data_IF_122360926835
#
_entry.id   IF_122360926835
#
_cell.length_a   1.000
_cell.length_b   1.000
_cell.length_c   1.000
_cell.angle_alpha   90.00
_cell.angle_beta   90.00
_cell.angle_gamma   90.00
#
_symmetry.space_group_name_H-M   'P 1'
#
loop_
_entity.id
_entity.type
_entity.pdbx_description
1 polymer ?
#
# COMPACT_ATOMS: atom_id res chain seq x y z
N UNK A 1 0.08 -7.38 96.35
CA UNK A 1 -0.37 -6.44 95.00
C UNK A 1 1.07 -6.47 94.19
N UNK A 2 0.96 -7.65 92.94
CA UNK A 2 1.73 -7.93 91.94
C UNK A 2 2.00 -7.31 90.94
N UNK A 3 2.93 -6.27 90.66
CA UNK A 3 3.05 -5.29 89.30
C UNK A 3 3.17 -5.85 88.83
N UNK A 4 3.42 -6.45 86.94
CA UNK A 4 4.02 -6.81 85.92
C UNK A 4 5.20 -5.50 85.55
N UNK A 5 6.25 -5.43 85.24
CA UNK A 5 7.24 -4.46 84.44
C UNK A 5 7.01 -4.91 83.05
N UNK A 6 6.59 -4.47 81.83
CA UNK A 6 6.51 -4.77 80.85
C UNK A 6 7.65 -4.11 80.32
N UNK A 7 9.24 -4.54 79.71
CA UNK A 7 9.71 -3.80 79.07
C UNK A 7 9.50 -3.04 77.57
N UNK A 8 9.64 -1.88 77.16
CA UNK A 8 10.44 -1.45 76.24
C UNK A 8 10.44 -2.43 74.75
N UNK A 9 9.94 -2.30 73.57
CA UNK A 9 9.97 -2.77 72.66
C UNK A 9 10.90 -1.85 71.98
N UNK A 10 11.73 -2.06 70.80
CA UNK A 10 12.34 -1.52 70.29
C UNK A 10 11.44 -0.70 69.02
N UNK A 11 11.70 0.10 68.55
CA UNK A 11 10.95 1.45 67.21
C UNK A 11 11.92 0.08 66.29
N UNK A 12 11.01 -0.04 65.81
CA UNK A 12 11.55 -0.60 63.85
C UNK A 12 11.83 0.98 63.31
N UNK A 13 13.76 0.68 62.32
CA UNK A 13 13.80 2.09 62.12
C UNK A 13 13.08 1.93 60.94
N UNK A 14 13.14 3.62 60.19
CA UNK A 14 12.69 3.63 59.63
C UNK A 14 12.77 3.67 57.61
N UNK A 15 13.93 2.66 57.51
CA UNK A 15 14.60 2.08 56.29
C UNK A 15 13.84 1.40 55.05
N UNK A 16 12.46 1.25 55.54
CA UNK A 16 11.23 0.54 54.43
C UNK A 16 10.51 1.35 53.41
N UNK A 17 10.58 2.94 54.06
CA UNK A 17 9.59 3.73 53.51
C UNK A 17 10.53 4.70 52.32
N UNK A 18 12.06 4.66 52.39
CA UNK A 18 13.02 4.93 51.27
C UNK A 18 13.16 4.22 50.15
N UNK A 19 12.88 2.65 49.91
CA UNK A 19 13.02 1.73 49.73
C UNK A 19 11.70 1.84 48.29
N UNK A 20 10.75 2.37 48.84
CA UNK A 20 9.33 2.22 48.45
C UNK A 20 9.52 3.34 47.16
N UNK A 21 9.71 4.91 48.08
CA UNK A 21 9.85 6.13 46.70
C UNK A 21 10.62 5.61 45.96
N UNK A 22 11.65 4.62 46.02
CA UNK A 22 12.89 4.46 44.63
C UNK A 22 11.86 3.39 43.76
N UNK A 23 10.97 2.51 44.46
CA UNK A 23 10.33 1.97 43.16
C UNK A 23 9.07 2.48 42.74
N UNK A 24 8.80 3.45 43.37
CA UNK A 24 7.64 4.23 42.91
C UNK A 24 8.24 4.99 41.57
N UNK A 25 9.48 5.63 42.28
CA UNK A 25 10.44 6.75 41.10
C UNK A 25 10.45 5.86 39.90
N UNK A 26 11.06 4.57 40.19
CA UNK A 26 11.53 3.99 38.67
C UNK A 26 10.27 3.68 37.79
N UNK A 27 8.91 3.53 38.06
CA UNK A 27 7.54 3.08 37.53
C UNK A 27 7.27 4.31 36.88
N UNK A 28 8.03 5.81 36.61
CA UNK A 28 6.92 6.66 36.16
C UNK A 28 8.03 7.98 35.43
N UNK A 29 9.21 7.05 35.05
CA UNK A 29 9.62 7.99 33.82
C UNK A 29 8.91 7.51 32.43
N UNK A 30 8.06 7.70 32.05
CA UNK A 30 7.61 7.87 31.22
C UNK A 30 7.98 9.39 30.90
N UNK A 31 8.58 9.05 29.70
CA UNK A 31 9.56 10.25 28.87
C UNK A 31 7.91 10.80 28.47
N UNK A 32 7.42 11.80 29.00
CA UNK A 32 6.27 12.64 28.06
C UNK A 32 7.31 12.73 26.73
N UNK A 33 6.66 12.28 25.83
CA UNK A 33 7.14 12.28 24.00
C UNK A 33 6.11 13.28 23.82
N UNK A 34 6.48 14.59 24.15
CA UNK A 34 6.08 15.89 23.41
C UNK A 34 6.05 15.93 22.26
N UNK A 35 5.09 15.02 21.22
CA UNK A 35 4.79 15.46 19.90
C UNK A 35 4.19 16.79 19.69
N UNK A 36 4.52 17.32 18.25
CA UNK A 36 4.43 19.16 18.24
C UNK A 36 2.66 19.08 18.16
N UNK A 37 2.12 20.10 17.84
CA UNK A 37 0.58 20.37 18.39
C UNK A 37 -0.20 19.73 16.98
N UNK A 38 0.77 19.84 15.72
CA UNK A 38 0.50 19.98 14.77
C UNK A 38 1.31 19.09 13.61
N UNK A 39 0.83 18.53 12.26
CA UNK A 39 1.94 17.86 11.72
C UNK A 39 1.84 18.87 10.02
N UNK A 40 1.88 19.12 9.28
CA UNK A 40 1.97 18.70 7.67
C UNK A 40 1.19 17.84 7.03
N UNK A 41 0.11 18.02 6.09
CA UNK A 41 -0.10 17.08 4.78
C UNK A 41 -0.20 17.64 3.98
N UNK A 42 -0.89 16.80 2.57
CA UNK A 42 -1.27 17.39 1.70
C UNK A 42 -2.51 17.21 1.38
N UNK A 43 -3.56 18.01 1.05
CA UNK A 43 -4.60 17.62 0.68
C UNK A 43 -6.02 18.69 0.34
N UNK A 44 -7.23 18.48 0.66
CA UNK A 44 -8.23 19.47 0.41
C UNK A 44 -9.10 20.16 1.53
N UNK A 45 -9.51 21.02 1.57
CA UNK A 45 -10.43 22.01 2.38
C UNK A 45 -11.72 21.54 2.10
N UNK A 46 -11.80 21.63 0.63
CA UNK A 46 -12.93 21.33 -0.14
C UNK A 46 -13.09 20.87 -1.36
N UNK A 47 -14.33 19.89 -2.21
CA UNK A 47 -14.08 19.02 -3.35
C UNK A 47 -13.74 20.11 -4.45
N UNK A 48 -13.00 19.48 -5.58
CA UNK A 48 -13.39 20.92 -6.69
C UNK A 48 -11.77 20.15 -7.78
N UNK A 49 -11.64 21.08 -8.49
CA UNK A 49 -10.48 20.49 -9.71
C UNK A 49 -8.92 20.30 -9.19
N UNK A 50 -8.22 20.30 -9.59
CA UNK A 50 -6.56 19.94 -9.47
C UNK A 50 -6.38 21.25 -8.66
N UNK A 51 -6.45 22.66 -8.63
CA UNK A 51 -6.50 23.57 -7.96
C UNK A 51 -7.10 23.66 -6.12
N UNK A 52 -7.66 22.96 -5.87
CA UNK A 52 -8.16 22.54 -4.20
C UNK A 52 -6.82 21.95 -3.84
N UNK A 53 -5.85 21.19 -4.18
CA UNK A 53 -4.82 20.67 -3.77
C UNK A 53 -4.03 21.84 -2.97
N UNK A 54 -3.86 21.69 -1.75
CA UNK A 54 -3.21 22.42 -1.04
C UNK A 54 -2.51 21.98 0.44
N UNK A 55 -1.31 22.44 0.48
CA UNK A 55 -0.28 22.16 2.20
C UNK A 55 -1.78 22.56 3.00
N UNK A 56 -1.78 21.57 4.09
CA UNK A 56 -2.21 21.49 5.22
C UNK A 56 -1.61 21.24 6.40
N UNK A 57 -2.04 21.96 7.51
CA UNK A 57 -1.10 21.96 8.93
C UNK A 57 -2.56 21.35 9.90
N UNK A 58 -2.76 20.03 10.09
CA UNK A 58 -3.48 19.55 10.93
C UNK A 58 -2.98 19.44 12.13
N UNK A 59 -3.73 19.04 13.10
CA UNK A 59 -3.37 18.44 14.71
C UNK A 59 -2.75 16.98 14.30
N UNK A 60 -2.23 17.15 15.68
CA UNK A 60 -0.96 15.79 15.53
C UNK A 60 -1.80 14.48 15.54
N UNK A 61 -1.30 13.48 14.91
CA UNK A 61 -2.54 12.35 15.17
C UNK A 61 -2.32 11.86 16.58
N UNK A 62 -3.81 11.72 17.53
CA UNK A 62 -3.67 11.07 18.74
C UNK A 62 -3.11 9.55 18.77
N UNK A 63 -2.44 9.51 19.61
CA UNK A 63 -1.64 8.03 19.45
C UNK A 63 -1.90 7.24 20.44
N UNK A 64 -2.92 6.47 20.28
CA UNK A 64 -3.59 5.83 20.54
C UNK A 64 -3.54 4.41 21.38
N UNK A 65 -3.62 3.62 22.78
CA UNK A 65 -2.75 2.64 22.94
C UNK A 65 -2.73 1.44 21.69
N UNK A 66 -4.04 1.52 21.27
CA UNK A 66 -4.24 -0.17 19.90
C UNK A 66 -3.76 0.28 18.98
N UNK A 67 -2.97 1.34 17.93
CA UNK A 67 -2.24 2.08 17.22
C UNK A 67 -1.16 1.67 17.34
N UNK A 68 -0.30 1.90 15.60
CA UNK A 68 0.95 2.37 15.46
C UNK A 68 1.02 3.86 15.18
N UNK A 69 1.97 4.24 15.65
CA UNK A 69 2.21 5.74 15.10
C UNK A 69 3.26 5.67 14.10
N UNK A 70 3.06 6.36 12.82
CA UNK A 70 4.12 6.52 11.93
C UNK A 70 4.71 7.33 11.02
N UNK A 71 5.33 7.57 10.94
CA UNK A 71 6.34 9.15 10.10
C UNK A 71 5.91 8.61 8.71
N UNK A 72 5.70 8.79 7.63
CA UNK A 72 5.30 8.89 6.20
C UNK A 72 6.27 9.58 5.63
N UNK A 73 6.83 8.61 5.13
CA UNK A 73 7.95 8.74 3.80
C UNK A 73 7.30 9.22 2.19
N UNK A 74 6.74 8.28 1.84
CA UNK A 74 6.31 7.93 0.49
C UNK A 74 4.38 8.10 0.68
N UNK A 75 3.84 8.75 -0.05
CA UNK A 75 2.53 8.58 -0.41
C UNK A 75 1.92 7.84 -2.21
N UNK A 76 1.14 7.36 -2.18
CA UNK A 76 0.53 6.78 -3.68
C UNK A 76 0.04 7.17 -4.15
N UNK A 77 -0.30 7.42 -5.49
CA UNK A 77 -1.43 8.15 -5.93
C UNK A 77 -2.21 7.38 -7.01
N UNK A 78 -3.66 7.50 -6.96
CA UNK A 78 -4.34 6.57 -7.39
C UNK A 78 -5.52 6.98 -7.91
N UNK A 79 -6.45 6.59 -8.50
CA UNK A 79 -7.81 7.09 -9.47
C UNK A 79 -8.59 7.33 -8.61
N UNK A 80 -8.64 6.83 -7.42
CA UNK A 80 -9.97 7.64 -6.15
C UNK A 80 -9.56 8.62 -5.96
N UNK A 81 -8.35 8.86 -5.41
CA UNK A 81 -7.90 10.40 -4.86
C UNK A 81 -8.68 11.38 -6.04
N UNK A 82 -8.62 11.06 -7.08
CA UNK A 82 -9.43 12.42 -8.33
C UNK A 82 -10.65 11.98 -7.77
N UNK A 83 -10.98 11.14 -7.46
CA UNK A 83 -13.18 10.56 -7.47
C UNK A 83 -12.82 11.55 -6.20
N UNK A 84 -12.70 11.22 -5.22
CA UNK A 84 -12.72 12.02 -3.76
C UNK A 84 -12.11 13.33 -3.77
N UNK A 85 -11.45 13.87 -4.25
CA UNK A 85 -11.10 15.12 -4.40
C UNK A 85 -11.76 16.06 -5.56
N UNK A 86 -12.73 15.29 -6.87
CA UNK A 86 -13.55 16.34 -7.10
C UNK A 86 -14.54 16.29 -6.93
N UNK A 87 -15.27 14.98 -6.03
CA UNK A 87 -16.38 15.06 -5.24
C UNK A 87 -17.71 13.94 -6.50
N UNK A 88 -16.60 13.31 -7.24
CA UNK A 88 -17.36 12.43 -7.92
C UNK A 88 -18.16 11.53 -6.80
N UNK A 89 -16.79 11.02 -5.87
CA UNK A 89 -17.41 10.10 -4.77
C UNK A 89 -17.35 10.90 -3.55
N UNK A 90 -18.68 10.47 -2.74
CA UNK A 90 -18.48 11.17 -1.48
C UNK A 90 -17.14 11.29 -0.63
N UNK A 91 -17.00 12.74 -0.07
CA UNK A 91 -15.78 12.80 0.65
C UNK A 91 -16.12 12.40 1.96
N UNK A 92 -15.42 11.26 2.99
CA UNK A 92 -15.76 10.95 4.19
C UNK A 92 -15.68 12.33 4.94
N UNK A 93 -14.55 12.71 4.63
CA UNK A 93 -14.75 14.18 5.97
C UNK A 93 -14.08 15.29 5.15
N UNK A 94 -13.60 16.44 6.18
CA UNK A 94 -13.11 17.55 5.46
C UNK A 94 -12.29 18.38 6.75
N UNK A 95 -11.34 18.68 6.79
CA UNK A 95 -10.04 18.73 5.61
C UNK A 95 -9.50 17.53 5.35
N UNK A 96 -9.42 16.93 4.11
CA UNK A 96 -8.91 15.32 3.70
C UNK A 96 -7.78 15.76 3.23
N UNK A 97 -6.78 15.31 3.97
CA UNK A 97 -5.45 14.90 3.00
C UNK A 97 -5.68 13.71 2.13
N UNK A 98 -4.60 14.47 1.05
CA UNK A 98 -5.07 13.21 -0.47
C UNK A 98 -4.79 11.69 -0.02
N UNK A 99 -4.44 10.80 -1.19
CA UNK A 99 -3.45 9.64 -1.01
C UNK A 99 -4.58 8.55 0.12
N UNK A 100 -4.42 7.29 -0.20
CA UNK A 100 -4.97 5.82 0.19
C UNK A 100 -4.22 4.83 0.71
N UNK A 101 -2.69 4.93 0.09
CA UNK A 101 -1.75 4.12 0.53
C UNK A 101 -0.36 4.99 0.84
N UNK A 102 0.10 4.44 1.48
CA UNK A 102 1.48 5.13 2.09
C UNK A 102 2.66 3.72 2.59
N UNK A 103 3.75 4.45 2.46
CA UNK A 103 4.97 3.66 3.18
C UNK A 103 5.55 4.61 4.12
N UNK A 104 6.14 4.04 5.09
CA UNK A 104 6.56 5.25 6.59
C UNK A 104 7.58 4.34 7.32
N UNK A 105 7.70 4.55 8.36
CA UNK A 105 8.74 4.50 9.52
C UNK A 105 7.76 4.32 10.71
N UNK A 106 7.75 2.87 11.75
CA UNK A 106 7.26 2.53 12.94
C UNK A 106 8.14 4.18 14.00
N UNK A 107 7.60 4.94 14.68
CA UNK A 107 8.10 5.54 15.26
C UNK A 107 7.23 5.04 16.68
N UNK A 108 6.01 4.65 17.00
CA UNK A 108 5.73 4.08 18.38
C UNK A 108 4.43 2.68 17.91
N UNK A 109 4.56 1.99 18.84
CA UNK A 109 4.22 0.72 18.61
C UNK A 109 2.67 0.49 19.87
N UNK A 110 1.95 -0.22 19.52
CA UNK A 110 0.64 -0.89 20.29
C UNK A 110 1.37 -0.66 21.55
N UNK A 111 0.31 0.02 22.93
CA UNK A 111 0.76 -0.05 24.41
C UNK A 111 -0.51 -0.79 25.08
N UNK A 112 -1.57 -1.42 24.33
CA UNK A 112 -2.69 -2.06 25.12
C UNK A 112 -2.03 -2.99 24.65
N UNK A 113 -2.42 -4.37 26.13
CA UNK A 113 -2.26 -5.24 26.49
C UNK A 113 -3.25 -6.29 25.70
N UNK A 114 -4.49 -5.90 25.17
CA UNK A 114 -5.27 -6.71 24.38
C UNK A 114 -4.52 -6.86 22.73
N UNK A 115 -3.86 -6.01 22.48
CA UNK A 115 -3.23 -6.12 21.18
C UNK A 115 -1.72 -6.45 21.16
N UNK A 116 -1.15 -6.53 22.61
CA UNK A 116 0.55 -7.26 22.24
C UNK A 116 0.32 -8.26 22.78
N UNK A 117 -0.80 -8.74 23.42
CA UNK A 117 -1.42 -10.52 23.32
C UNK A 117 -1.64 -10.67 21.83
N UNK A 118 -1.95 -10.29 21.30
CA UNK A 118 -2.91 -10.68 19.86
C UNK A 118 -1.84 -11.53 19.12
N UNK A 119 -1.91 -13.00 18.88
CA UNK A 119 -0.97 -13.83 18.16
C UNK A 119 -1.01 -13.09 16.46
N UNK A 120 -2.16 -12.63 15.68
CA UNK A 120 -1.58 -11.78 14.00
C UNK A 120 -0.63 -10.69 14.83
N UNK A 121 -1.03 -10.11 15.62
CA UNK A 121 0.28 -8.33 16.00
C UNK A 121 1.18 -9.53 16.11
N UNK A 122 1.72 -10.46 16.92
CA UNK A 122 3.17 -10.82 16.86
C UNK A 122 3.47 -11.77 16.08
N UNK A 123 2.72 -12.27 15.06
CA UNK A 123 2.89 -12.53 13.81
C UNK A 123 3.85 -11.51 12.61
N UNK A 124 2.83 -9.93 12.96
CA UNK A 124 3.37 -9.08 12.31
C UNK A 124 4.88 -8.71 12.54
N UNK A 125 5.41 -8.83 13.63
CA UNK A 125 6.83 -8.56 13.73
C UNK A 125 7.27 -7.30 13.79
N UNK A 126 6.34 -6.40 13.70
CA UNK A 126 6.26 -4.92 14.41
C UNK A 126 7.48 -4.69 15.14
N UNK A 127 8.48 -3.35 14.60
CA UNK A 127 9.59 -2.85 15.58
C UNK A 127 9.58 -2.18 15.40
N UNK A 128 10.23 -0.96 16.39
CA UNK A 128 10.03 0.55 16.00
C UNK A 128 11.18 0.65 15.21
N UNK A 129 11.43 1.42 13.87
CA UNK A 129 12.02 2.00 13.30
C UNK A 129 12.15 0.96 12.11
N UNK A 130 11.05 0.48 11.76
CA UNK A 130 10.64 -1.02 11.07
C UNK A 130 9.50 -0.45 10.29
N UNK A 131 10.07 -0.29 8.52
CA UNK A 131 9.43 0.00 7.16
C UNK A 131 8.03 -0.86 7.53
N UNK A 132 7.16 -0.04 7.05
CA UNK A 132 5.33 -0.07 6.84
C UNK A 132 4.83 0.28 5.67
N UNK A 133 4.10 -0.65 5.68
CA UNK A 133 3.00 0.34 4.41
C UNK A 133 1.82 -0.03 4.84
N UNK A 134 0.89 0.75 4.14
CA UNK A 134 -0.61 0.95 4.43
C UNK A 134 -1.55 1.54 3.69
N UNK A 135 -2.99 0.80 3.42
CA UNK A 135 -4.32 1.15 2.97
C UNK A 135 -5.16 2.32 3.64
N UNK A 136 -5.02 3.37 3.76
CA UNK A 136 -6.17 4.25 4.39
C UNK A 136 -6.59 5.19 4.21
N UNK A 137 -7.52 6.16 3.55
CA UNK A 137 -8.44 6.74 3.12
C UNK A 137 -7.52 8.13 3.90
N UNK A 138 -7.14 9.66 3.63
CA UNK A 138 -6.39 10.29 3.93
C UNK A 138 -4.84 10.10 4.69
N UNK A 139 -4.53 9.38 3.75
CA UNK A 139 -2.85 8.88 4.87
C UNK A 139 -2.17 9.76 4.31
N UNK A 140 -1.83 10.91 3.62
CA UNK A 140 -0.79 11.64 2.72
C UNK A 140 -0.93 12.71 3.65
N UNK A 141 0.03 12.24 4.99
CA UNK A 141 0.55 13.16 6.16
C UNK A 141 1.83 13.09 6.89
N UNK A 142 2.39 13.86 7.31
CA UNK A 142 3.74 13.44 8.00
C UNK A 142 3.79 12.52 9.10
N UNK A 143 2.89 12.53 9.80
CA UNK A 143 2.37 11.16 11.02
C UNK A 143 1.32 10.75 11.15
N UNK A 144 1.00 9.31 10.94
CA UNK A 144 -0.44 8.76 10.82
C UNK A 144 -0.22 8.26 11.66
N UNK A 145 -1.69 8.09 12.85
CA UNK A 145 -1.97 6.79 14.02
C UNK A 145 -3.30 5.79 13.41
N UNK A 146 -2.32 4.56 13.13
CA UNK A 146 -3.13 3.32 12.29
C UNK A 146 -3.64 2.26 13.17
N UNK A 147 -4.68 1.92 13.69
CA UNK A 147 -4.66 0.50 14.28
C UNK A 147 -4.04 -0.79 13.35
N UNK A 148 -3.86 -1.65 14.22
CA UNK A 148 -2.12 -2.57 13.87
C UNK A 148 -2.57 -3.21 12.68
N UNK A 149 -3.63 -3.77 12.32
CA UNK A 149 -4.24 -4.45 11.67
C UNK A 149 -4.45 -4.38 9.96
N UNK A 150 -4.33 -2.85 10.02
CA UNK A 150 -4.63 -1.99 8.74
C UNK A 150 -2.93 -1.63 8.12
N UNK A 151 -2.34 -2.04 8.75
CA UNK A 151 -0.68 -1.71 8.65
C UNK A 151 0.15 -3.14 8.29
N UNK A 152 0.62 -2.87 6.89
CA UNK A 152 2.10 -4.16 6.14
C UNK A 152 2.93 -3.72 6.62
N UNK A 153 4.21 -5.04 7.75
CA UNK A 153 5.66 -4.54 6.92
C UNK A 153 6.24 -4.89 6.07
N UNK A 154 7.00 -4.50 5.50
CA UNK A 154 7.27 -4.01 4.34
C UNK A 154 8.98 -5.39 4.95
N UNK A 155 8.75 -6.25 4.13
CA UNK A 155 10.03 -6.84 3.50
C UNK A 155 11.33 -6.40 3.67
N UNK A 156 12.31 -7.17 3.81
CA UNK A 156 13.76 -6.52 3.64
C UNK A 156 13.94 -6.83 2.50
N UNK A 157 14.67 -5.91 1.61
CA UNK A 157 14.76 -5.98 0.12
C UNK A 157 13.98 -5.20 -0.80
N UNK A 158 12.67 -4.76 -0.25
CA UNK A 158 11.60 -4.21 -1.50
C UNK A 158 11.92 -2.32 -0.55
N UNK A 159 12.07 -1.73 -1.57
CA UNK A 159 12.29 0.11 -1.72
C UNK A 159 10.79 0.54 -1.06
N UNK A 160 10.79 1.21 0.25
CA UNK A 160 10.20 1.97 0.49
C UNK A 160 8.98 3.01 -0.52
N UNK A 161 9.44 3.18 -2.02
CA UNK A 161 9.22 3.84 -2.78
C UNK A 161 8.29 2.86 -3.62
N UNK A 162 8.52 1.49 -3.62
CA UNK A 162 8.08 0.24 -4.31
C UNK A 162 6.70 -0.24 -3.31
N UNK A 163 7.17 -0.40 -1.83
CA UNK A 163 5.90 -0.32 -1.05
C UNK A 163 4.90 0.89 -1.33
N UNK A 164 5.04 1.77 -1.28
CA UNK A 164 4.16 2.60 -1.31
C UNK A 164 2.92 2.83 -2.23
N UNK A 165 3.79 2.01 -3.56
CA UNK A 165 3.26 1.65 -4.76
C UNK A 165 2.42 0.98 -5.08
N UNK A 166 2.42 -0.51 -4.10
CA UNK A 166 2.30 -1.72 -4.76
C UNK A 166 0.67 -2.36 -3.38
N UNK A 167 0.26 -1.25 -2.23
CA UNK A 167 -0.37 -1.81 -1.22
C UNK A 167 -2.30 -1.66 -1.98
N UNK A 168 -2.39 -0.75 -2.55
CA UNK A 168 -3.79 -0.24 -2.80
C UNK A 168 -3.79 -1.09 -4.17
N UNK A 169 -2.88 -0.94 -5.18
CA UNK A 169 -3.47 -1.78 -6.43
C UNK A 169 -2.96 -3.16 -6.06
N UNK A 170 -2.17 -3.72 -5.12
CA UNK A 170 -1.45 -5.15 -5.16
C UNK A 170 -2.72 -5.71 -4.39
N UNK A 171 -3.43 -5.12 -3.44
CA UNK A 171 -4.63 -5.43 -2.56
C UNK A 171 -5.99 -5.86 -3.85
N UNK A 172 -5.79 -4.68 -4.90
CA UNK A 172 -7.10 -4.42 -5.56
C UNK A 172 -6.47 -6.01 -6.38
N UNK A 173 -5.73 -6.21 -7.48
CA UNK A 173 -5.06 -7.46 -8.31
C UNK A 173 -5.04 -8.67 -7.36
N UNK A 174 -5.01 -8.85 -6.36
CA UNK A 174 -5.04 -9.79 -5.31
C UNK A 174 -6.93 -10.20 -5.28
N UNK A 175 -7.72 -9.66 -5.06
CA UNK A 175 -9.14 -9.33 -4.48
C UNK A 175 -9.69 -9.92 -6.05
N UNK A 176 -8.94 -9.55 -6.87
CA UNK A 176 -9.56 -9.74 -8.00
C UNK A 176 -9.59 -11.35 -8.99
N UNK A 177 -7.95 -11.88 -8.60
CA UNK A 177 -7.57 -12.91 -9.31
C UNK A 177 -7.37 -13.95 -7.99
N UNK A 178 -8.23 -13.78 -7.18
CA UNK A 178 -8.43 -14.92 -6.02
C UNK A 178 -9.44 -15.24 -4.90
N UNK A 179 -9.90 -14.14 -4.93
CA UNK A 179 -11.91 -14.09 -4.13
C UNK A 179 -12.73 -13.51 -5.00
N UNK A 180 -12.65 -12.58 -6.17
CA UNK A 180 -13.78 -12.35 -6.73
C UNK A 180 -14.04 -13.71 -8.09
N UNK A 181 -12.75 -14.03 -8.44
CA UNK A 181 -12.54 -15.29 -9.21
C UNK A 181 -11.23 -16.02 -8.67
N UNK A 182 -11.38 -17.44 -7.91
CA UNK A 182 -10.53 -17.89 -7.93
C UNK A 182 -9.89 -18.41 -9.00
N UNK A 183 -8.68 -17.13 -9.53
CA UNK A 183 -7.71 -18.28 -10.66
C UNK A 183 -7.16 -19.18 -10.20
N UNK A 184 -7.12 -20.21 -11.44
CA UNK A 184 -6.85 -21.52 -11.27
C UNK A 184 -5.52 -22.14 -12.45
N UNK A 185 -4.74 -22.96 -12.24
CA UNK A 185 -3.66 -23.42 -13.17
C UNK A 185 -4.60 -24.09 -14.75
N UNK A 186 -3.91 -23.46 -15.52
CA UNK A 186 -4.92 -23.56 -16.45
C UNK A 186 -5.90 -22.84 -17.27
N UNK A 187 -6.30 -22.03 -16.64
CA UNK A 187 -6.95 -20.76 -17.11
C UNK A 187 -6.35 -19.72 -17.74
N UNK A 188 -7.08 -18.97 -18.85
CA UNK A 188 -6.19 -18.09 -19.25
C UNK A 188 -6.92 -16.59 -18.86
N UNK A 189 -6.31 -15.81 -18.41
CA UNK A 189 -6.95 -14.38 -17.98
C UNK A 189 -6.41 -13.66 -19.07
N UNK A 190 -7.72 -12.94 -19.37
CA UNK A 190 -7.49 -11.77 -20.14
C UNK A 190 -7.15 -10.28 -19.07
N UNK A 191 -6.21 -9.70 -19.58
CA UNK A 191 -6.38 -8.42 -18.53
C UNK A 191 -6.31 -7.11 -19.74
N UNK A 192 -7.12 -6.20 -19.69
CA UNK A 192 -7.58 -5.57 -20.25
C UNK A 192 -6.97 -3.81 -19.76
N UNK A 193 -6.15 -3.03 -19.90
CA UNK A 193 -5.43 -1.52 -19.77
C UNK A 193 -4.32 -2.46 -19.16
N UNK A 194 -3.27 -2.74 -19.16
CA UNK A 194 -2.29 -3.87 -18.22
C UNK A 194 -0.89 -2.36 -18.13
N UNK A 195 -1.13 -1.58 -18.47
CA UNK A 195 0.17 -0.35 -18.61
C UNK A 195 -0.27 0.30 -17.20
N UNK A 196 -1.35 0.14 -16.25
CA UNK A 196 -1.72 1.00 -15.26
C UNK A 196 -1.18 0.06 -14.57
N UNK A 197 -0.40 0.53 -13.04
CA UNK A 197 -0.09 -0.06 -11.74
C UNK A 197 -1.20 -1.58 -11.20
N UNK A 198 -2.30 -1.25 -11.64
CA UNK A 198 -2.91 -2.35 -11.05
C UNK A 198 -2.98 -4.00 -12.28
N UNK A 199 -3.10 -3.28 -13.57
CA UNK A 199 -2.92 -3.88 -14.74
C UNK A 199 -1.60 -5.54 -14.87
N UNK A 200 -0.38 -3.90 -13.98
CA UNK A 200 1.22 -4.61 -13.91
C UNK A 200 1.01 -5.97 -13.10
N UNK A 201 0.31 -4.97 -11.89
CA UNK A 201 0.36 -6.11 -10.61
C UNK A 201 -0.11 -7.47 -10.91
N UNK A 202 -1.34 -7.37 -11.69
CA UNK A 202 -2.42 -8.64 -12.03
C UNK A 202 -1.53 -9.61 -13.27
N UNK A 203 -0.86 -8.98 -14.15
CA UNK A 203 -0.30 -9.78 -14.90
C UNK A 203 0.67 -10.71 -13.93
N UNK A 204 1.98 -9.93 -13.25
CA UNK A 204 2.39 -10.45 -12.76
C UNK A 204 1.62 -11.85 -11.60
N UNK A 205 0.96 -11.84 -11.57
CA UNK A 205 -0.01 -12.67 -10.24
C UNK A 205 -0.67 -13.68 -11.27
N UNK A 206 -1.21 -13.50 -12.24
CA UNK A 206 -1.90 -14.44 -13.24
C UNK A 206 -0.42 -15.01 -13.46
N UNK A 207 0.17 -14.61 -14.20
CA UNK A 207 1.57 -15.23 -14.79
C UNK A 207 2.14 -16.44 -13.62
N UNK A 208 1.80 -15.96 -12.59
CA UNK A 208 2.65 -17.01 -11.77
C UNK A 208 1.68 -18.21 -10.89
N UNK A 209 0.41 -18.07 -11.42
CA UNK A 209 -0.71 -18.91 -10.99
C UNK A 209 -1.49 -19.67 -11.82
N UNK A 210 -1.44 -19.15 -13.39
CA UNK A 210 -2.23 -19.31 -14.58
C UNK A 210 -1.37 -19.11 -15.71
N UNK A 211 -2.39 -18.89 -16.66
CA UNK A 211 -2.20 -18.23 -18.17
C UNK A 211 -2.28 -16.64 -17.86
N UNK A 212 -1.28 -15.87 -18.47
CA UNK A 212 -2.07 -14.14 -18.81
C UNK A 212 -1.65 -13.94 -19.59
N UNK A 213 -2.73 -13.93 -20.52
CA UNK A 213 -2.81 -13.32 -21.76
C UNK A 213 -3.70 -11.54 -21.25
N UNK A 214 -2.94 -10.99 -21.91
CA UNK A 214 -2.70 -9.53 -22.23
C UNK A 214 -3.09 -8.92 -23.11
N UNK A 215 -4.47 -7.66 -23.16
CA UNK A 215 -4.76 -6.72 -24.68
C UNK A 215 -4.42 -5.54 -24.09
N UNK A 216 -3.03 -4.77 -24.33
CA UNK A 216 -3.19 -3.62 -23.88
C UNK A 216 -4.51 -2.57 -24.91
N UNK A 217 -5.10 -1.88 -24.06
CA UNK A 217 -5.61 -1.03 -24.83
C UNK A 217 -4.87 0.10 -25.27
N UNK A 218 -4.72 0.45 -26.19
CA UNK A 218 -3.68 1.93 -26.69
C UNK A 218 -4.49 2.90 -27.22
N UNK A 219 -4.32 4.00 -26.05
CA UNK A 219 -4.83 4.97 -26.77
C UNK A 219 -3.82 5.77 -27.67
N UNK A 220 -3.35 5.89 -28.61
CA UNK A 220 -2.84 6.30 -29.52
C UNK A 220 -2.82 5.96 -31.13
N UNK A 221 -1.45 6.14 -31.78
CA UNK A 221 -1.69 5.65 -33.25
C UNK A 221 -0.79 4.33 -33.44
N UNK A 222 -0.77 3.26 -34.05
CA UNK A 222 -0.23 2.25 -33.91
C UNK A 222 1.24 2.46 -34.28
N UNK A 223 2.10 2.77 -34.34
CA UNK A 223 3.38 3.40 -34.31
C UNK A 223 4.09 3.82 -33.17
N UNK A 224 3.20 4.20 -32.45
CA UNK A 224 4.15 5.16 -31.08
C UNK A 224 4.10 4.15 -29.86
N UNK A 225 3.78 2.58 -29.68
CA UNK A 225 3.42 1.96 -28.62
C UNK A 225 4.48 1.61 -27.98
N UNK A 226 4.88 2.08 -27.25
CA UNK A 226 6.16 2.23 -26.05
C UNK A 226 5.48 1.25 -24.96
N UNK A 227 5.50 0.05 -24.74
CA UNK A 227 5.29 -0.63 -23.65
C UNK A 227 6.55 -0.58 -22.64
N UNK A 228 5.78 -0.44 -21.72
CA UNK A 228 6.77 -0.15 -20.41
C UNK A 228 7.74 -1.76 -20.45
N UNK A 229 8.91 -2.08 -20.01
CA UNK A 229 9.55 -3.08 -20.15
C UNK A 229 9.14 -3.96 -19.03
N UNK A 230 8.20 -3.37 -17.97
CA UNK A 230 7.75 -4.41 -17.11
C UNK A 230 6.12 -5.11 -17.39
N UNK A 231 5.55 -4.75 -18.29
CA UNK A 231 4.40 -5.04 -19.45
C UNK A 231 4.87 -6.09 -20.49
N UNK A 232 6.65 -6.53 -20.29
CA UNK A 232 6.94 -7.24 -21.46
C UNK A 232 7.75 -8.45 -20.29
N UNK A 233 8.14 -8.47 -19.28
CA UNK A 233 8.68 -9.17 -18.44
C UNK A 233 6.97 -10.13 -17.46
N UNK A 234 6.06 -9.41 -17.70
CA UNK A 234 4.87 -9.93 -16.77
C UNK A 234 4.22 -10.83 -17.40
N UNK A 235 4.12 -11.04 -18.64
CA UNK A 235 3.08 -11.76 -19.68
C UNK A 235 3.55 -13.11 -20.39
N UNK A 236 2.39 -14.11 -20.54
CA UNK A 236 3.08 -14.97 -21.52
C UNK A 236 2.81 -14.57 -23.27
N UNK A 237 1.41 -13.70 -22.92
CA UNK A 237 1.25 -13.12 -24.80
C UNK A 237 0.96 -11.54 -24.55
N UNK A 238 0.79 -11.01 -25.85
CA UNK A 238 0.64 -9.76 -25.70
C UNK A 238 -0.27 -9.37 -26.86
N UNK A 239 -1.24 -9.08 -27.25
CA UNK A 239 -2.37 -8.62 -27.89
C UNK A 239 -2.47 -6.99 -28.09
N UNK A 240 -1.66 -6.61 -29.29
CA UNK A 240 -2.28 -4.98 -29.62
C UNK A 240 -3.37 -5.01 -30.69
N UNK A 241 -4.03 -4.11 -30.33
CA UNK A 241 -5.57 -3.47 -30.93
C UNK A 241 -5.68 -2.35 -30.47
N UNK A 242 -6.75 -1.30 -31.49
CA UNK A 242 -7.68 -0.36 -31.19
C UNK A 242 -8.37 -0.40 -30.32
N UNK A 243 -8.87 0.66 -29.78
CA UNK A 243 -10.09 0.30 -28.73
C UNK A 243 -11.23 -0.11 -29.47
N UNK A 244 -11.75 -0.20 -30.87
CA UNK A 244 -12.55 -0.44 -31.40
C UNK A 244 -12.50 -1.78 -32.04
N UNK A 245 -11.44 -2.24 -32.16
CA UNK A 245 -11.09 -3.75 -33.00
C UNK A 245 -10.76 -4.55 -31.57
N UNK A 246 -10.54 -4.36 -30.06
CA UNK A 246 -10.19 -4.96 -29.24
C UNK A 246 -11.61 -5.97 -28.63
N UNK A 247 -12.75 -5.87 -29.02
CA UNK A 247 -13.85 -7.15 -29.12
C UNK A 247 -13.45 -8.54 -30.28
N UNK A 248 -13.20 -7.63 -31.32
CA UNK A 248 -12.21 -8.55 -32.42
C UNK A 248 -11.04 -9.65 -32.33
N UNK A 249 -10.35 -9.03 -31.87
CA UNK A 249 -8.90 -9.24 -31.61
C UNK A 249 -8.92 -10.36 -30.03
N UNK A 250 -9.97 -10.21 -28.98
CA UNK A 250 -9.88 -10.84 -27.89
C UNK A 250 -10.95 -12.21 -28.83
N UNK A 251 -12.02 -12.01 -29.22
CA UNK A 251 -12.92 -13.35 -30.15
C UNK A 251 -11.59 -14.12 -30.37
N UNK A 252 -11.21 -13.43 -31.85
CA UNK A 252 -10.17 -13.90 -32.60
C UNK A 252 -9.14 -15.24 -31.51
N UNK A 253 -8.29 -14.49 -30.67
CA UNK A 253 -7.63 -15.57 -29.74
C UNK A 253 -8.19 -16.91 -28.96
N UNK A 254 -9.76 -16.27 -28.42
CA UNK A 254 -10.53 -17.25 -27.94
C UNK A 254 -10.76 -18.17 -28.77
N UNK A 255 -11.15 -17.95 -29.86
CA UNK A 255 -11.26 -19.15 -31.27
C UNK A 255 -10.02 -19.84 -31.57
N UNK A 256 -8.93 -19.34 -31.54
CA UNK A 256 -7.65 -19.83 -31.73
C UNK A 256 -7.39 -20.94 -30.60
N UNK A 257 -7.07 -20.41 -29.26
CA UNK A 257 -7.27 -21.44 -28.26
C UNK A 257 -8.01 -22.25 -28.01
N UNK A 258 -9.57 -22.23 -28.69
CA UNK A 258 -10.63 -23.42 -28.27
C UNK A 258 -10.82 -23.97 -29.80
N UNK A 259 -9.63 -24.23 -30.70
CA UNK A 259 -9.33 -25.00 -32.27
C UNK A 259 -10.15 -24.55 -32.70
N UNK A 260 -10.71 -23.48 -33.17
CA UNK A 260 -11.76 -23.06 -33.38
C UNK A 260 -11.86 -22.44 -34.72
N UNK A 261 -10.20 -22.29 -35.09
CA UNK A 261 -10.12 -22.09 -36.64
C UNK A 261 -10.30 -20.83 -37.31
N UNK A 262 -10.48 -19.31 -36.51
CA UNK A 262 -10.17 -18.35 -37.15
C UNK A 262 -8.78 -18.08 -36.75
N UNK A 263 -8.02 -17.38 -38.04
CA UNK A 263 -6.89 -16.79 -37.77
C UNK A 263 -7.10 -15.45 -37.36
N UNK A 264 -6.45 -14.83 -36.07
CA UNK A 264 -6.22 -13.72 -35.78
C UNK A 264 -6.42 -12.50 -37.14
N UNK A 265 -6.41 -11.34 -37.10
CA UNK A 265 -6.24 -10.57 -37.82
C UNK A 265 -4.77 -10.10 -37.97
N UNK A 266 -3.41 -9.76 -38.44
CA UNK A 266 -2.14 -9.76 -38.71
C UNK A 266 -1.75 -8.76 -37.57
N UNK A 267 -2.39 -7.93 -36.57
CA UNK A 267 -2.21 -6.56 -35.63
C UNK A 267 -1.50 -7.64 -34.73
N UNK A 268 -2.00 -9.14 -34.05
CA UNK A 268 -1.23 -9.83 -33.03
C UNK A 268 0.40 -9.74 -33.07
N UNK A 269 0.93 -9.41 -32.32
CA UNK A 269 2.41 -8.74 -32.16
C UNK A 269 2.81 -9.85 -31.09
N UNK A 270 3.31 -11.02 -31.89
CA UNK A 270 4.12 -12.20 -30.49
C UNK A 270 5.20 -11.74 -30.16
N UNK A 271 5.66 -11.88 -28.78
CA UNK A 271 6.80 -11.82 -28.09
C UNK A 271 8.01 -11.81 -28.57
N UNK A 272 8.35 -12.74 -29.80
CA UNK A 272 9.03 -12.93 -30.54
C UNK A 272 9.36 -12.56 -31.86
N UNK A 273 8.19 -11.48 -31.97
CA UNK A 273 8.13 -10.90 -33.79
C UNK A 273 8.30 -9.40 -33.01
N UNK A 274 7.89 -8.87 -32.17
CA UNK A 274 8.88 -7.57 -31.67
C UNK A 274 10.79 -7.18 -31.34
N UNK A 275 11.18 -7.86 -31.52
CA UNK A 275 12.88 -8.03 -31.21
C UNK A 275 13.86 -7.72 -32.28
N UNK A 276 13.07 -7.38 -33.97
CA UNK A 276 13.47 -6.61 -35.19
C UNK A 276 13.06 -4.88 -35.50
N UNK A 277 13.27 -5.12 -35.05
CA UNK A 277 13.01 -3.19 -35.08
C UNK A 277 13.83 -2.09 -34.25
N UNK A 278 15.21 -2.46 -33.73
CA UNK A 278 16.36 -1.75 -33.05
C UNK A 278 16.84 -1.47 -34.14
N UNK A 279 16.73 -1.16 -35.50
CA UNK A 279 17.80 -0.98 -36.56
C UNK A 279 17.58 -0.26 -37.84
N UNK A 280 17.22 0.95 -37.27
CA UNK A 280 17.58 1.97 -38.56
C UNK A 280 16.90 3.50 -38.24
N UNK A 281 17.92 3.91 -36.98
CA UNK A 281 17.90 5.46 -36.65
C UNK A 281 19.27 6.29 -37.12
N UNK A 282 19.90 5.86 -38.22
CA UNK A 282 21.22 6.47 -39.21
C UNK A 282 20.66 7.27 -39.78
N UNK A 283 20.40 8.76 -39.64
CA UNK A 283 19.47 9.17 -40.87
C UNK A 283 20.56 11.19 -40.38
N UNK A 284 21.38 11.26 -40.74
CA UNK A 284 22.43 12.41 -41.13
C UNK A 284 21.55 13.97 -40.90
N UNK A 285 21.66 14.83 -40.30
CA UNK A 285 21.38 16.22 -40.03
C UNK A 285 22.52 17.11 -40.54
N UNK A 286 22.51 17.74 -41.86
CA UNK A 286 22.94 18.58 -42.55
C UNK A 286 22.13 19.68 -41.78
#
# INVERSE_FOLDING_TARGET
>A
MLRFLIPPRPLVAPARLSQLRSHLAKRAQFSIMSYPKTSKAVGIQKTGGVEVIEDLELPFPEVKPDHLLIKVQWGGVNFIDTYLRSGLYPTPFLPLPIAMEIAGVIVELPTDASVLNNPQYQKRGFKKGGSVAINVIGSLKEYLSAPWDVVYPVPDGISMRTAAASVLQGLTALTLLTESHNVQKGETVLIHTVAGGVGLLMAQIAKARAHALVVPLIRGAPGDVTLVPDVRAAEDELVLCEDEDAGDAIAALVDEREGLGRECSPAVARHGELDDEEQDLGGEVE
#
